data_IF_713173043869
#
_entry.id   IF_713173043869
#
_cell.length_a   1.000
_cell.length_b   1.000
_cell.length_c   1.000
_cell.angle_alpha   90.00
_cell.angle_beta   90.00
_cell.angle_gamma   90.00
#
_symmetry.space_group_name_H-M   'P 1'
#
loop_
_entity.id
_entity.type
_entity.pdbx_description
1 polymer ?
#
# COMPACT_ATOMS: atom_id res chain seq x y z
N UNK A 1 -2.27 -14.19 29.38
CA UNK A 1 -2.85 -13.26 28.43
C UNK A 1 -1.43 -12.49 27.61
N UNK A 2 -1.81 -12.82 26.08
CA UNK A 2 -0.68 -12.17 25.29
C UNK A 2 -0.90 -10.77 25.45
N UNK A 3 0.15 -10.15 25.13
CA UNK A 3 0.01 -8.54 25.77
C UNK A 3 -0.41 -8.05 23.94
N UNK A 4 -1.42 -7.13 24.05
CA UNK A 4 -1.82 -6.63 23.18
C UNK A 4 -0.85 -5.75 22.04
N UNK A 5 -1.32 -5.59 20.57
CA UNK A 5 -0.36 -4.82 19.96
C UNK A 5 -0.42 -3.37 19.35
N UNK A 6 0.54 -2.40 20.17
CA UNK A 6 0.45 -1.33 19.93
C UNK A 6 0.28 -0.58 18.71
N UNK A 7 -0.12 0.69 18.44
CA UNK A 7 0.16 1.17 16.67
C UNK A 7 1.07 1.30 16.45
N UNK A 8 2.03 1.46 17.35
CA UNK A 8 3.53 1.42 17.17
C UNK A 8 4.04 -0.11 16.17
N UNK A 9 3.62 -1.00 17.22
CA UNK A 9 4.09 -2.14 16.65
C UNK A 9 3.03 -2.64 15.27
N UNK A 10 2.03 -2.31 15.00
CA UNK A 10 1.07 -2.22 14.11
C UNK A 10 1.85 -1.62 12.37
N UNK A 11 2.56 -0.43 13.13
CA UNK A 11 3.15 0.43 12.11
C UNK A 11 4.50 0.17 11.49
N UNK A 12 4.99 -0.67 12.64
CA UNK A 12 6.55 -0.98 12.24
C UNK A 12 6.06 -2.80 11.55
N UNK A 13 5.16 -3.15 11.56
CA UNK A 13 4.71 -4.65 10.68
C UNK A 13 4.92 -4.05 9.32
N UNK A 14 3.62 -3.14 8.93
CA UNK A 14 3.49 -2.92 7.86
C UNK A 14 4.71 -1.96 7.33
N UNK A 15 5.50 -1.05 7.85
CA UNK A 15 6.45 -0.82 7.22
C UNK A 15 7.71 -1.84 6.51
N UNK A 16 7.88 -2.85 7.80
CA UNK A 16 8.69 -4.08 7.24
C UNK A 16 8.24 -5.13 6.26
N UNK A 17 6.44 -4.87 5.66
CA UNK A 17 6.03 -5.62 4.53
C UNK A 17 6.39 -4.69 3.46
N UNK A 18 6.69 -3.13 3.42
CA UNK A 18 7.08 -2.58 2.77
C UNK A 18 8.13 -2.87 2.27
N UNK A 19 9.48 -2.38 3.34
CA UNK A 19 10.96 -2.58 2.86
C UNK A 19 11.03 -3.57 2.21
N UNK A 20 10.77 -4.80 2.85
CA UNK A 20 10.91 -6.30 2.15
C UNK A 20 10.37 -6.48 1.17
N UNK A 21 9.48 -5.72 0.28
CA UNK A 21 8.81 -5.74 -1.01
C UNK A 21 7.76 -7.31 -0.67
N UNK A 22 7.68 -7.67 0.98
CA UNK A 22 6.97 -8.65 1.53
C UNK A 22 5.84 -8.87 0.73
N UNK A 23 4.74 -8.22 0.41
CA UNK A 23 3.80 -8.26 0.23
C UNK A 23 3.30 -9.12 -0.87
N UNK A 24 3.92 -9.95 -1.44
CA UNK A 24 4.00 -11.50 -2.33
C UNK A 24 4.28 -12.61 -0.75
N UNK A 25 4.56 -12.75 -0.05
CA UNK A 25 5.21 -13.61 0.98
C UNK A 25 4.21 -13.45 2.56
N UNK A 26 2.98 -12.63 2.32
CA UNK A 26 2.14 -12.78 2.81
C UNK A 26 1.28 -13.92 3.53
N UNK A 27 1.15 -14.35 2.83
CA UNK A 27 0.88 -16.29 3.26
C UNK A 27 1.76 -17.39 3.57
N UNK A 28 3.19 -17.21 2.97
CA UNK A 28 3.98 -17.83 3.56
C UNK A 28 4.74 -17.70 5.47
N UNK A 29 5.42 -18.21 5.58
CA UNK A 29 5.75 -17.89 6.34
C UNK A 29 7.62 -17.10 6.55
N UNK A 30 8.29 -16.97 5.77
CA UNK A 30 9.38 -16.81 5.45
C UNK A 30 9.39 -15.43 5.97
N UNK A 31 8.64 -14.61 5.42
CA UNK A 31 8.62 -13.09 5.70
C UNK A 31 8.18 -13.13 7.72
N UNK A 32 7.46 -13.61 7.75
CA UNK A 32 7.31 -13.73 9.09
C UNK A 32 8.14 -13.94 10.27
N UNK A 33 9.09 -15.18 9.70
CA UNK A 33 10.17 -15.74 10.51
C UNK A 33 11.50 -14.64 10.20
N UNK A 34 11.11 -13.67 9.31
CA UNK A 34 12.50 -12.72 9.47
C UNK A 34 11.62 -11.67 10.07
N UNK A 35 10.73 -11.51 10.17
CA UNK A 35 9.93 -10.18 11.03
C UNK A 35 10.51 -10.69 12.62
N UNK A 36 10.28 -12.15 12.87
CA UNK A 36 10.33 -12.38 14.56
C UNK A 36 11.97 -11.83 14.81
N UNK A 37 12.73 -11.33 14.06
CA UNK A 37 14.18 -11.52 13.85
C UNK A 37 14.19 -9.77 14.95
N UNK A 38 13.42 -8.96 14.12
CA UNK A 38 13.59 -7.72 14.90
C UNK A 38 11.93 -7.42 15.97
N UNK A 39 11.51 -7.73 15.83
CA UNK A 39 9.92 -7.97 17.06
C UNK A 39 10.55 -8.60 18.62
N UNK A 40 10.14 -8.30 19.57
CA UNK A 40 9.85 -9.13 20.51
C UNK A 40 8.30 -9.95 20.25
N UNK A 41 8.20 -10.87 19.71
CA UNK A 41 6.83 -11.62 19.42
C UNK A 41 7.24 -12.22 18.20
N UNK A 42 6.56 -13.90 18.61
CA UNK A 42 6.61 -14.73 17.56
C UNK A 42 6.19 -13.83 16.23
N UNK A 43 6.67 -15.06 15.42
CA UNK A 43 6.09 -14.98 13.91
C UNK A 43 4.61 -15.66 14.04
N UNK A 44 4.66 -16.59 14.68
CA UNK A 44 2.89 -17.12 14.86
C UNK A 44 2.11 -16.25 15.12
N UNK A 45 2.22 -15.18 15.86
CA UNK A 45 1.59 -13.72 17.22
C UNK A 45 1.52 -12.88 15.62
N UNK A 46 2.65 -12.73 15.14
CA UNK A 46 2.54 -11.61 14.25
C UNK A 46 1.89 -11.77 13.44
N UNK A 47 1.79 -13.03 12.51
CA UNK A 47 1.01 -13.66 11.41
C UNK A 47 -0.72 -13.46 11.87
N UNK A 48 -1.26 -14.06 12.80
CA UNK A 48 -2.32 -14.25 13.43
C UNK A 48 -2.70 -12.81 13.46
N UNK A 49 -1.97 -11.75 14.65
CA UNK A 49 -2.29 -10.42 14.86
C UNK A 49 -3.08 -10.01 13.28
N UNK A 50 -1.49 -10.00 12.30
CA UNK A 50 -2.02 -9.27 10.91
C UNK A 50 -3.10 -9.27 10.24
N UNK A 51 -3.53 -10.91 10.13
CA UNK A 51 -4.76 -11.78 9.52
C UNK A 51 -5.87 -10.84 10.42
N UNK A 52 -6.03 -11.68 11.67
CA UNK A 52 -7.09 -11.26 11.98
C UNK A 52 -7.70 -10.18 12.53
N UNK A 53 -6.53 -9.03 13.10
CA UNK A 53 -6.98 -8.09 13.61
C UNK A 53 -6.78 -6.75 12.57
N UNK A 54 -5.52 -6.96 11.74
CA UNK A 54 -5.13 -5.30 11.16
C UNK A 54 -5.60 -5.66 9.90
N UNK A 55 -5.81 -6.93 8.63
CA UNK A 55 -6.14 -6.82 7.91
C UNK A 55 -7.64 -6.37 7.39
N UNK A 56 -8.54 -7.18 8.19
CA UNK A 56 -10.25 -6.54 7.91
C UNK A 56 -9.74 -4.77 7.88
N UNK A 57 -9.60 -4.26 8.79
CA UNK A 57 -9.32 -2.83 8.62
C UNK A 57 -7.78 -1.85 8.44
N UNK A 58 -7.32 -2.52 7.68
CA UNK A 58 -5.84 -2.20 7.08
C UNK A 58 -5.81 -0.81 6.56
N UNK A 59 -6.65 -0.31 5.86
CA UNK A 59 -6.97 0.94 5.18
C UNK A 59 -7.27 1.88 6.15
N UNK A 60 -8.10 1.51 7.39
CA UNK A 60 -8.60 2.78 8.50
C UNK A 60 -7.52 2.23 9.59
N UNK A 61 -6.72 1.72 9.59
CA UNK A 61 -5.51 2.29 10.30
C UNK A 61 -5.13 3.49 10.96
N UNK A 62 -4.94 3.39 11.95
CA UNK A 62 -4.17 4.71 12.87
C UNK A 62 -2.99 5.35 12.96
N UNK A 63 -2.35 4.85 11.56
CA UNK A 63 -0.83 4.58 11.45
C UNK A 63 -0.34 5.74 10.17
N UNK A 64 1.21 6.03 10.48
CA UNK A 64 1.57 7.50 9.49
C UNK A 64 1.98 6.10 8.24
N UNK A 65 1.72 5.85 7.66
CA UNK A 65 1.60 4.90 6.48
C UNK A 65 0.58 5.79 5.50
N UNK A 66 1.44 5.78 4.34
CA UNK A 66 0.59 5.89 2.72
C UNK A 66 -0.66 5.14 2.65
N UNK A 67 -1.83 5.83 2.66
CA UNK A 67 -3.47 4.86 2.54
C UNK A 67 -2.53 3.98 1.15
N UNK A 68 -2.13 4.00 -0.08
CA UNK A 68 -2.15 3.63 -1.40
C UNK A 68 -1.36 1.93 -1.10
N UNK A 69 -0.30 2.69 0.19
CA UNK A 69 0.53 1.46 0.24
C UNK A 69 -0.20 0.25 0.84
N UNK A 70 -0.96 0.47 2.01
CA UNK A 70 -1.80 -0.07 2.45
C UNK A 70 -2.93 -0.57 1.94
N UNK A 71 -3.39 -0.22 1.01
CA UNK A 71 -4.12 -0.91 -0.53
C UNK A 71 -3.45 -1.98 -1.12
N UNK A 72 -2.24 -1.09 -1.80
CA UNK A 72 -1.12 -2.33 -2.47
C UNK A 72 -0.65 -3.71 -1.36
N UNK A 73 -0.96 -3.66 -0.15
CA UNK A 73 -0.81 -5.18 0.25
C UNK A 73 -2.13 -5.38 0.53
N UNK A 74 -3.10 -4.90 0.63
CA UNK A 74 -4.50 -5.35 0.87
C UNK A 74 -4.74 -6.24 -0.07
N UNK A 75 -4.71 -5.33 -1.49
CA UNK A 75 -4.94 -6.52 -3.21
C UNK A 75 -3.83 -7.52 -3.37
N UNK A 76 -2.45 -7.16 -3.30
CA UNK A 76 -1.63 -8.39 -2.82
C UNK A 76 -2.11 -9.52 -2.56
N UNK A 77 -2.62 -9.74 -1.15
CA UNK A 77 -3.16 -10.78 -0.03
C UNK A 77 -4.14 -11.40 -0.77
N UNK A 78 -5.22 -10.23 -1.55
CA UNK A 78 -6.41 -11.09 -1.69
C UNK A 78 -6.52 -11.75 -3.26
N UNK A 79 -5.93 -11.22 -4.51
CA UNK A 79 -4.83 -11.98 -5.34
C UNK A 79 -4.59 -13.22 -5.10
N UNK A 80 -3.99 -13.37 -4.90
CA UNK A 80 -3.32 -15.00 -4.19
C UNK A 80 -4.27 -15.93 -2.95
N UNK A 81 -5.25 -14.99 -2.57
CA UNK A 81 -6.23 -16.15 -1.96
C UNK A 81 -7.74 -16.53 -2.44
N UNK A 82 -7.26 -17.68 -3.37
CA UNK A 82 -8.16 -18.55 -4.35
C UNK A 82 -9.87 -18.46 -3.50
N UNK A 83 -10.68 -17.40 -4.41
CA UNK A 83 -12.01 -16.64 -3.94
C UNK A 83 -12.72 -17.63 -2.88
N UNK A 84 -12.66 -16.88 -1.77
CA UNK A 84 -14.20 -17.48 -1.01
C UNK A 84 -14.79 -16.27 -0.49
N UNK A 85 -15.38 -15.05 -0.73
CA UNK A 85 -15.24 -13.26 -0.88
C UNK A 85 -16.47 -13.10 -0.17
N UNK A 86 -16.23 -13.24 1.43
CA UNK A 86 -17.01 -12.40 2.51
C UNK A 86 -16.43 -10.87 2.50
N UNK A 87 -15.77 -10.50 1.10
CA UNK A 87 -14.91 -9.39 1.74
C UNK A 87 -15.33 -8.45 0.51
N UNK A 88 -16.06 -8.80 -0.47
CA UNK A 88 -16.67 -8.16 -2.10
C UNK A 88 -16.17 -6.41 -1.68
N UNK A 89 -16.97 -5.81 -0.94
CA UNK A 89 -17.33 -4.24 -1.25
C UNK A 89 -16.04 -3.89 -0.74
N UNK A 90 -15.19 -4.20 0.26
CA UNK A 90 -14.13 -3.42 0.53
C UNK A 90 -12.23 -3.94 -0.71
N UNK A 91 -12.55 -4.83 -1.02
CA UNK A 91 -11.86 -5.25 -3.13
C UNK A 91 -12.25 -3.94 -3.88
N UNK A 92 -13.33 -3.67 -3.67
CA UNK A 92 -13.86 -2.45 -4.90
C UNK A 92 -13.25 -1.39 -4.46
N UNK A 93 -13.36 -1.17 -3.10
CA UNK A 93 -12.56 0.19 -2.84
C UNK A 93 -11.37 0.60 -3.07
N UNK A 94 -10.44 -0.37 -2.32
CA UNK A 94 -9.08 -0.38 -2.73
C UNK A 94 -8.59 -0.27 -4.12
N UNK A 95 -9.42 -1.07 -5.19
CA UNK A 95 -9.41 -0.64 -6.83
C UNK A 95 -9.66 0.38 -7.15
N UNK A 96 -10.78 0.96 -6.27
CA UNK A 96 -11.07 2.42 -6.83
C UNK A 96 -10.18 3.81 -6.07
N UNK A 97 -9.19 3.36 -5.26
CA UNK A 97 -8.25 4.21 -4.93
C UNK A 97 -6.90 4.28 -5.74
N UNK A 98 -6.49 3.04 -6.05
CA UNK A 98 -5.35 2.66 -6.90
C UNK A 98 -5.67 3.29 -8.67
N UNK A 99 -7.00 2.64 -8.66
CA UNK A 99 -7.37 3.63 -9.95
C UNK A 99 -7.34 4.71 -10.40
N UNK A 100 -8.68 5.92 -9.50
CA UNK A 100 -7.94 7.19 -9.15
C UNK A 100 -6.35 7.81 -9.53
N UNK A 101 -5.64 7.01 -8.32
CA UNK A 101 -4.56 7.60 -8.51
C UNK A 101 -3.87 7.71 -10.13
N UNK A 102 -3.99 6.38 -10.59
CA UNK A 102 -3.22 6.07 -11.83
C UNK A 102 -4.05 7.13 -12.86
N UNK A 103 -4.92 7.45 -12.77
CA UNK A 103 -5.65 8.75 -13.69
C UNK A 103 -5.31 9.89 -12.99
N UNK A 104 -5.23 10.50 -12.09
CA UNK A 104 -4.11 11.74 -11.86
C UNK A 104 -3.28 11.95 -11.93
N UNK A 105 -2.37 10.98 -11.75
CA UNK A 105 -0.66 10.87 -12.20
C UNK A 105 -0.51 10.88 -13.70
N UNK A 106 -1.18 10.61 -14.45
CA UNK A 106 -1.63 10.43 -16.00
C UNK A 106 -1.88 11.87 -16.22
N UNK A 107 -2.99 12.54 -15.36
CA UNK A 107 -3.51 13.84 -16.41
C UNK A 107 -2.30 15.04 -15.48
N UNK A 108 -1.77 14.79 -14.60
CA UNK A 108 -0.64 15.52 -14.44
C UNK A 108 0.41 15.46 -14.60
N UNK A 109 0.71 14.64 -15.57
CA UNK A 109 1.93 14.15 -16.69
C UNK A 109 1.42 14.72 -17.96
N UNK A 110 0.21 14.72 -18.27
CA UNK A 110 -0.54 15.46 -19.55
C UNK A 110 -0.08 17.00 -19.23
N UNK A 111 -0.55 17.56 -17.93
CA UNK A 111 -0.75 19.27 -18.08
C UNK A 111 1.15 19.44 -17.96
N UNK A 112 1.93 18.54 -17.49
CA UNK A 112 3.37 19.10 -17.50
C UNK A 112 4.05 18.97 -18.99
N UNK A 113 3.63 18.08 -19.77
CA UNK A 113 3.97 17.92 -20.96
C UNK A 113 3.41 19.42 -22.17
N UNK A 114 2.50 19.86 -21.63
CA UNK A 114 1.57 20.93 -22.26
C UNK A 114 1.98 22.14 -21.57
N UNK A 115 2.68 21.88 -20.50
CA UNK A 115 2.84 22.83 -20.17
C UNK A 115 4.34 23.45 -20.76
N UNK A 116 4.77 22.25 -21.16
CA UNK A 116 6.76 22.71 -21.89
C UNK A 116 6.50 22.71 -22.80
N UNK A 117 5.77 22.53 -23.80
CA UNK A 117 5.01 22.51 -25.31
C UNK A 117 4.52 24.27 -25.57
N UNK A 118 3.89 25.34 -24.47
CA UNK A 118 3.63 26.29 -24.50
C UNK A 118 4.95 27.41 -24.01
N UNK A 119 5.73 26.85 -23.30
CA UNK A 119 6.73 27.61 -22.77
C UNK A 119 7.25 27.56 -23.99
N UNK A 120 7.91 26.60 -24.94
CA UNK A 120 8.56 26.32 -25.97
C UNK A 120 8.34 27.32 -27.35
N UNK A 121 6.61 27.24 -27.34
CA UNK A 121 5.97 28.15 -28.43
C UNK A 121 6.37 29.23 -27.98
N UNK A 122 6.42 30.11 -26.91
CA UNK A 122 6.56 30.88 -26.36
C UNK A 122 7.83 32.22 -26.87
N UNK A 123 9.02 31.25 -26.58
CA UNK A 123 10.18 31.11 -27.21
C UNK A 123 10.26 31.77 -28.48
N UNK A 124 9.87 31.14 -29.69
CA UNK A 124 9.67 30.82 -31.10
C UNK A 124 8.69 32.71 -31.46
N UNK A 125 8.44 33.43 -30.63
CA UNK A 125 7.42 34.17 -30.93
C UNK A 125 8.10 35.93 -30.82
N UNK A 126 9.32 35.78 -29.93
CA UNK A 126 10.42 37.00 -29.86
C UNK A 126 10.90 37.17 -30.64
N UNK A 127 11.39 36.15 -31.41
CA UNK A 127 12.16 36.31 -32.45
C UNK A 127 11.89 36.87 -34.05
N UNK A 128 10.23 37.34 -33.94
CA UNK A 128 9.87 37.66 -35.53
C UNK A 128 9.24 38.96 -34.91
N UNK A 129 9.71 40.06 -34.43
CA UNK A 129 9.73 41.12 -34.23
C UNK A 129 10.71 42.43 -34.31
#
# INVERSE_FOLDING_TARGET
MARPYTNNEKKKIVEFIIREKGHYNLQGNLLWKAMEKEFDRTWQGLKEHFKKQMFPKLIQLDIDVSKEELAFIKLSYIQRSKVNTKWDKELEECARILDYKAITKETLEREKQERCARDSEKMVVDLTE
#
